data_IF_825814206846
#
_entry.id   IF_825814206846
#
_cell.length_a   1.000
_cell.length_b   1.000
_cell.length_c   1.000
_cell.angle_alpha   90.00
_cell.angle_beta   90.00
_cell.angle_gamma   90.00
#
_symmetry.space_group_name_H-M   'P 1'
#
loop_
_entity.id
_entity.type
_entity.pdbx_description
1 polymer ?
#
# COMPACT_ATOMS: atom_id res chain seq x y z
N UNK A 1 -0.32 7.21 21.06
CA UNK A 1 -0.40 8.29 20.02
C UNK A 1 1.19 8.66 19.77
N UNK A 2 2.21 8.60 18.55
CA UNK A 2 3.21 9.18 17.99
C UNK A 2 2.81 10.10 17.02
N UNK A 3 4.11 11.53 17.23
CA UNK A 3 3.95 12.36 16.19
C UNK A 3 5.31 12.81 15.75
N UNK A 4 5.44 13.24 14.30
CA UNK A 4 6.84 14.08 14.43
C UNK A 4 6.61 15.16 13.08
N UNK A 5 7.14 16.03 12.91
CA UNK A 5 6.68 17.02 11.56
C UNK A 5 7.62 16.11 10.85
N UNK A 6 7.43 15.95 9.65
CA UNK A 6 7.97 15.56 8.35
C UNK A 6 8.37 16.61 7.59
N UNK A 7 9.79 16.45 7.19
CA UNK A 7 10.85 16.95 5.89
C UNK A 7 10.13 16.58 4.73
N UNK A 8 9.65 16.89 3.66
CA UNK A 8 8.92 16.56 2.70
C UNK A 8 10.13 16.98 1.57
N UNK A 9 10.31 15.44 0.64
CA UNK A 9 11.43 15.92 -0.39
C UNK A 9 10.50 16.15 -1.55
N UNK A 10 10.79 14.93 -2.61
CA UNK A 10 10.23 15.07 -4.35
C UNK A 10 8.64 14.45 -4.25
N UNK A 11 7.70 15.15 -5.29
CA UNK A 11 6.64 14.63 -5.39
C UNK A 11 6.60 13.77 -6.68
N UNK A 12 6.51 12.47 -6.83
CA UNK A 12 6.54 11.79 -8.28
C UNK A 12 4.92 10.94 -8.04
N UNK A 13 5.10 11.62 -9.60
CA UNK A 13 3.65 11.17 -10.30
C UNK A 13 3.94 9.66 -10.87
N UNK A 14 3.01 8.81 -10.69
CA UNK A 14 3.51 7.42 -11.70
C UNK A 14 2.01 6.81 -12.36
N UNK A 15 2.59 6.82 -12.89
CA UNK A 15 0.83 6.18 -13.92
C UNK A 15 1.38 4.61 -14.59
N UNK A 16 0.63 3.75 -14.00
CA UNK A 16 1.05 2.05 -13.71
C UNK A 16 0.12 1.69 -15.68
N UNK A 17 0.56 1.26 -16.36
CA UNK A 17 -0.29 1.07 -17.71
C UNK A 17 -0.45 -0.93 -17.51
N UNK A 18 -1.77 -1.15 -18.36
CA UNK A 18 -2.12 -2.02 -18.06
C UNK A 18 -1.56 -3.30 -18.05
N UNK A 19 -1.70 -4.27 -17.53
CA UNK A 19 -0.86 -5.15 -16.81
C UNK A 19 0.46 -5.30 -15.69
N UNK A 20 0.90 -3.96 -15.34
CA UNK A 20 1.51 -3.50 -14.49
C UNK A 20 0.89 -4.02 -13.17
N UNK A 21 1.85 -4.41 -12.33
CA UNK A 21 1.71 -5.36 -10.93
C UNK A 21 1.93 -3.87 -10.21
N UNK A 22 1.30 -3.62 -8.79
CA UNK A 22 0.50 -1.99 -8.14
C UNK A 22 2.28 -2.01 -7.19
N UNK A 23 2.14 -3.17 -6.91
CA UNK A 23 3.22 -2.93 -5.49
C UNK A 23 4.70 -2.84 -6.29
N UNK A 24 4.93 -3.83 -7.03
CA UNK A 24 6.16 -3.81 -7.63
C UNK A 24 6.55 -2.80 -8.21
N UNK A 25 5.66 -2.05 -9.15
CA UNK A 25 5.75 -0.69 -9.81
C UNK A 25 5.89 0.55 -8.69
N UNK A 26 5.24 0.44 -8.10
CA UNK A 26 6.07 1.71 -6.95
C UNK A 26 7.08 1.24 -6.28
N UNK A 27 7.45 0.11 -6.21
CA UNK A 27 8.44 -0.28 -5.49
C UNK A 27 9.85 0.06 -6.74
N UNK A 28 10.34 -0.45 -8.36
CA UNK A 28 10.79 0.23 -8.96
C UNK A 28 10.85 1.79 -9.25
N UNK A 29 9.63 2.18 -9.21
CA UNK A 29 9.28 3.91 -9.82
C UNK A 29 9.96 4.21 -8.12
N UNK A 30 9.89 4.07 -7.29
CA UNK A 30 10.86 4.74 -6.21
C UNK A 30 12.34 4.54 -5.99
N UNK A 31 12.81 3.06 -6.39
CA UNK A 31 14.20 3.04 -6.85
C UNK A 31 14.87 3.93 -8.08
N UNK A 32 14.06 3.98 -8.98
CA UNK A 32 14.37 4.60 -9.97
C UNK A 32 14.60 6.19 -9.23
N UNK A 33 13.80 6.73 -8.82
CA UNK A 33 13.95 8.16 -8.11
C UNK A 33 14.82 7.98 -7.07
N UNK A 34 15.34 6.55 -6.37
CA UNK A 34 16.03 6.86 -5.11
C UNK A 34 15.31 7.72 -4.16
N UNK A 35 13.81 6.62 -3.87
CA UNK A 35 12.65 7.71 -2.64
C UNK A 35 12.67 6.22 -1.71
N UNK A 36 13.25 6.84 -0.12
CA UNK A 36 13.36 5.11 0.59
C UNK A 36 11.89 5.34 1.57
N UNK A 37 11.62 6.67 1.43
CA UNK A 37 10.45 6.47 2.30
C UNK A 37 9.38 7.81 1.69
N UNK A 38 8.33 7.52 2.32
CA UNK A 38 7.42 8.53 1.87
C UNK A 38 5.71 7.73 2.19
N UNK A 39 4.75 8.78 1.62
CA UNK A 39 3.53 8.62 1.54
C UNK A 39 3.02 8.71 0.02
N UNK A 40 1.84 7.63 0.41
CA UNK A 40 0.90 7.42 -1.21
C UNK A 40 -0.34 8.12 -0.51
N UNK A 41 -0.46 9.50 -0.48
CA UNK A 41 -1.70 10.25 -0.22
C UNK A 41 -2.67 9.59 -0.63
N UNK A 42 -2.57 9.43 -2.67
CA UNK A 42 -3.86 8.87 -2.94
C UNK A 42 -3.47 8.02 -4.09
N UNK A 43 -4.32 7.41 -4.55
CA UNK A 43 -4.27 6.50 -5.83
C UNK A 43 -5.50 6.42 -6.45
N UNK A 44 -5.73 6.42 -7.90
CA UNK A 44 -6.59 5.76 -8.23
C UNK A 44 -6.87 5.21 -9.71
N UNK A 45 -7.86 3.99 -9.80
CA UNK A 45 -7.51 3.15 -10.78
C UNK A 45 -8.42 2.74 -11.43
N UNK A 46 -8.40 1.47 -12.50
CA UNK A 46 -8.38 0.41 -12.63
C UNK A 46 -8.17 -1.21 -12.64
N UNK A 47 -8.55 -2.15 -11.88
CA UNK A 47 -7.96 -3.02 -11.37
C UNK A 47 -8.68 -4.12 -12.24
N UNK A 48 -7.62 -5.06 -12.96
CA UNK A 48 -7.89 -6.60 -13.57
C UNK A 48 -8.34 -7.42 -12.48
N UNK A 49 -7.39 -7.28 -11.25
CA UNK A 49 -6.84 -8.62 -9.66
C UNK A 49 -7.00 -7.51 -9.25
N UNK A 50 -7.52 -7.49 -8.19
CA UNK A 50 -6.92 -7.03 -6.47
C UNK A 50 -7.22 -7.85 -5.55
N UNK A 51 -6.03 -8.33 -4.92
CA UNK A 51 -6.30 -9.32 -3.31
C UNK A 51 -5.98 -8.48 -2.14
N UNK A 52 -6.55 -9.02 -1.42
CA UNK A 52 -6.75 -8.42 -0.01
C UNK A 52 -6.21 -9.36 1.27
N UNK A 53 -6.20 -8.72 2.22
CA UNK A 53 -5.68 -9.86 3.96
C UNK A 53 -7.69 -8.74 4.04
N UNK A 54 -8.34 -9.94 3.88
CA UNK A 54 -9.80 -10.31 3.62
C UNK A 54 -10.64 -11.44 4.34
N UNK A 55 -11.83 -11.47 4.73
CA UNK A 55 -12.37 -12.84 4.58
C UNK A 55 -13.87 -12.41 4.05
N UNK A 56 -14.25 -13.44 3.35
CA UNK A 56 -15.67 -13.36 2.86
C UNK A 56 -16.99 -14.60 3.50
N UNK A 57 -16.43 -14.59 4.69
CA UNK A 57 -17.04 -15.65 5.98
C UNK A 57 -16.44 -15.09 7.20
N UNK A 58 -17.58 -15.38 8.25
CA UNK A 58 -17.31 -15.30 9.63
C UNK A 58 -15.88 -15.37 10.06
N UNK A 59 -14.95 -14.32 10.81
CA UNK A 59 -14.06 -15.21 11.17
C UNK A 59 -13.96 -15.37 13.14
N UNK A 60 -13.50 -16.06 13.43
CA UNK A 60 -13.92 -16.46 14.94
C UNK A 60 -13.07 -15.46 15.83
N UNK A 61 -11.81 -15.21 15.72
CA UNK A 61 -11.48 -14.19 16.65
C UNK A 61 -10.89 -13.39 15.44
N UNK A 62 -10.99 -11.60 15.54
CA UNK A 62 -10.96 -10.90 14.80
C UNK A 62 -9.91 -9.96 15.28
N UNK A 63 -8.63 -10.25 16.24
CA UNK A 63 -8.22 -9.27 17.04
C UNK A 63 -6.47 -9.98 16.61
N UNK A 64 -6.09 -10.68 15.68
CA UNK A 64 -5.13 -11.37 15.19
C UNK A 64 -4.82 -11.35 13.77
N UNK A 65 -3.87 -11.25 13.39
CA UNK A 65 -3.32 -10.63 11.98
C UNK A 65 -4.46 -12.17 11.11
N UNK A 66 -5.39 -11.41 10.18
CA UNK A 66 -6.26 -12.45 9.52
C UNK A 66 -5.43 -13.28 8.43
N UNK A 67 -5.44 -14.53 8.51
CA UNK A 67 -4.41 -15.35 7.77
C UNK A 67 -5.67 -15.62 6.45
N UNK A 68 -6.24 -15.32 6.25
CA UNK A 68 -7.43 -14.93 5.23
C UNK A 68 -7.14 -14.33 3.87
N UNK A 69 -7.14 -14.32 2.70
CA UNK A 69 -7.58 -13.82 1.59
C UNK A 69 -8.46 -13.45 0.57
N UNK A 70 -8.76 -12.29 0.31
CA UNK A 70 -9.89 -12.65 -0.76
C UNK A 70 -9.20 -11.67 -2.37
N UNK A 71 -9.77 -12.40 -3.45
CA UNK A 71 -9.34 -11.91 -4.36
C UNK A 71 -10.64 -11.11 -5.41
N UNK A 72 -10.41 -10.49 -6.08
CA UNK A 72 -11.82 -9.65 -6.63
C UNK A 72 -11.42 -9.20 -7.96
N UNK A 73 -12.25 -8.86 -9.26
CA UNK A 73 -11.96 -8.92 -10.31
C UNK A 73 -12.87 -8.17 -10.96
N UNK A 74 -11.90 -7.49 -12.12
CA UNK A 74 -12.64 -5.95 -12.88
C UNK A 74 -13.09 -5.04 -11.79
N UNK A 75 -12.14 -3.93 -11.18
CA UNK A 75 -12.61 -3.31 -10.20
C UNK A 75 -11.90 -1.77 -10.62
N UNK A 76 -13.13 -0.37 -10.08
CA UNK A 76 -12.31 0.64 -9.94
C UNK A 76 -12.26 0.78 -8.48
N UNK A 77 -11.01 1.84 -8.20
CA UNK A 77 -11.50 2.94 -7.06
C UNK A 77 -10.09 3.50 -6.53
N UNK A 78 -9.76 3.50 -5.03
CA UNK A 78 -9.22 4.33 -4.51
C UNK A 78 -8.45 4.01 -3.67
N UNK A 79 -7.29 4.61 -3.34
CA UNK A 79 -6.15 3.97 -2.02
C UNK A 79 -5.13 4.61 -1.92
N UNK A 80 -4.47 4.20 -0.69
CA UNK A 80 -3.34 5.40 0.00
C UNK A 80 -2.63 4.54 0.80
N UNK A 81 -1.50 4.92 1.60
CA UNK A 81 -0.29 4.19 2.18
C UNK A 81 0.92 5.00 2.41
N UNK A 82 1.63 3.83 2.46
CA UNK A 82 3.20 4.74 3.04
C UNK A 82 4.73 3.70 1.83
N UNK A 83 5.39 4.41 1.63
CA UNK A 83 6.44 3.07 1.20
C UNK A 83 7.70 3.61 2.73
N UNK A 84 8.21 2.73 3.34
CA UNK A 84 9.20 2.62 4.08
C UNK A 84 10.43 1.19 3.54
N UNK A 85 11.39 1.97 3.84
CA UNK A 85 12.34 1.07 3.72
C UNK A 85 12.96 -0.03 4.37
N UNK A 86 12.78 -1.18 3.07
CA UNK A 86 12.75 -2.57 3.81
C UNK A 86 14.64 -2.54 4.08
N UNK A 87 15.34 -3.03 5.05
CA UNK A 87 16.96 -3.07 5.72
C UNK A 87 17.24 -4.90 4.93
N UNK A 88 16.39 -5.28 5.10
CA UNK A 88 16.72 -7.47 4.89
C UNK A 88 16.38 -6.91 3.27
N UNK A 89 15.75 -6.78 2.13
CA UNK A 89 15.97 -6.71 1.43
C UNK A 89 16.24 -5.65 0.08
N UNK A 90 17.08 -4.34 0.84
CA UNK A 90 17.51 -2.94 0.30
C UNK A 90 16.33 -2.66 -0.34
N UNK A 91 15.45 -1.92 0.14
CA UNK A 91 14.39 -2.33 -1.11
C UNK A 91 13.37 -1.05 -0.71
N UNK A 92 12.59 -0.04 -1.18
CA UNK A 92 11.39 0.95 -0.68
C UNK A 92 10.48 -0.31 -0.68
N UNK A 93 9.23 -0.44 0.36
CA UNK A 93 8.65 -1.53 0.35
C UNK A 93 7.23 -0.72 0.62
N UNK A 94 6.34 -0.91 -0.30
CA UNK A 94 4.79 -0.32 -0.27
C UNK A 94 3.94 -1.02 1.00
N UNK A 95 3.33 -0.20 1.52
CA UNK A 95 2.03 -0.74 2.12
C UNK A 95 0.40 0.13 1.71
N UNK A 96 -0.11 -0.68 1.15
CA UNK A 96 -1.01 0.08 0.41
C UNK A 96 -2.22 -0.21 1.45
N UNK A 97 -3.59 0.60 1.40
CA UNK A 97 -4.76 -0.07 1.84
C UNK A 97 -5.64 0.60 0.12
N UNK A 98 -6.64 -0.32 -0.22
CA UNK A 98 -7.60 -0.29 -1.31
C UNK A 98 -8.63 -0.15 -1.38
N UNK A 99 -10.05 1.12 -1.81
CA UNK A 99 -11.18 0.51 -2.06
C UNK A 99 -11.30 0.66 -3.34
N UNK A 100 -12.22 -0.64 -3.65
CA UNK A 100 -12.90 -0.99 -4.89
C UNK A 100 -14.25 -1.78 -5.26
N UNK A 101 -14.97 -0.59 -6.19
CA UNK A 101 -16.43 -1.24 -6.71
C UNK A 101 -16.10 -2.57 -7.70
N UNK A 102 -17.28 -3.55 -7.55
CA UNK A 102 -16.86 -4.49 -8.65
C UNK A 102 -17.88 -4.08 -9.81
N UNK A 103 -17.17 -4.00 -11.00
CA UNK A 103 -18.02 -3.29 -12.15
C UNK A 103 -19.41 -4.26 -12.30
N UNK A 104 -19.49 -5.60 -12.69
CA UNK A 104 -20.01 -6.35 -12.93
C UNK A 104 -21.34 -6.37 -12.07
N UNK A 105 -21.11 -5.62 -10.63
CA UNK A 105 -21.86 -6.24 -9.44
C UNK A 105 -23.00 -5.03 -8.51
N UNK A 106 -22.90 -4.16 -9.44
CA UNK A 106 -23.64 -2.79 -9.01
C UNK A 106 -22.51 -2.30 -7.98
N UNK A 107 -21.45 -2.27 -8.48
CA UNK A 107 -20.06 -1.38 -7.41
C UNK A 107 -19.89 -1.75 -6.36
N UNK A 108 -20.69 -3.59 -5.79
CA UNK A 108 -20.07 -4.15 -4.78
C UNK A 108 -18.77 -3.56 -4.11
N UNK A 109 -18.87 -3.29 -3.14
CA UNK A 109 -17.89 -2.66 -2.41
C UNK A 109 -16.53 -3.35 -1.71
N UNK A 110 -15.39 -3.67 -2.13
CA UNK A 110 -14.37 -4.00 -1.35
C UNK A 110 -13.12 -3.22 -0.55
N UNK A 111 -12.78 -3.19 0.67
CA UNK A 111 -11.49 -3.00 1.40
C UNK A 111 -11.20 -3.40 1.70
N UNK A 112 -9.59 -3.30 1.78
CA UNK A 112 -8.46 -4.16 2.47
C UNK A 112 -7.04 -3.80 2.70
N UNK A 113 -6.23 -4.09 3.59
CA UNK A 113 -4.67 -4.13 3.49
C UNK A 113 -4.47 -5.17 1.73
N UNK A 114 -3.83 -4.28 0.77
CA UNK A 114 -3.27 -5.00 -0.92
C UNK A 114 -1.84 -6.26 0.05
N UNK A 115 -2.44 -7.11 -0.95
CA UNK A 115 -1.40 -8.45 -0.98
C UNK A 115 -0.87 -7.92 -2.70
N UNK A 116 -1.56 -7.68 -3.67
CA UNK A 116 -1.44 -7.73 -4.80
C UNK A 116 -2.54 -7.02 -5.62
N UNK A 117 -2.35 -6.22 -6.62
CA UNK A 117 -3.39 -5.63 -7.73
C UNK A 117 -2.52 -5.49 -9.19
N UNK A 118 -3.38 -5.89 -10.01
CA UNK A 118 -2.79 -5.79 -11.26
C UNK A 118 -3.56 -4.55 -12.44
N UNK A 119 -2.91 -3.78 -12.79
CA UNK A 119 -3.61 -2.52 -13.37
C UNK A 119 -4.66 -3.14 -14.57
N UNK A 120 -5.89 -2.87 -14.96
CA UNK A 120 -6.44 -3.31 -15.94
C UNK A 120 -6.22 -1.74 -17.15
N UNK A 121 -6.61 -0.57 -16.73
CA UNK A 121 -6.47 0.48 -17.96
C UNK A 121 -5.56 1.78 -17.97
N UNK A 122 -5.81 1.97 -16.29
CA UNK A 122 -4.71 2.95 -15.30
C UNK A 122 -4.65 2.96 -13.97
N UNK A 123 -3.21 3.00 -13.40
CA UNK A 123 -3.43 3.48 -11.69
C UNK A 123 -2.64 4.88 -11.91
N UNK A 124 -3.18 5.78 -11.37
CA UNK A 124 -2.25 7.15 -10.91
C UNK A 124 -2.31 7.34 -9.26
N UNK A 125 -0.85 7.44 -9.36
CA UNK A 125 -0.49 7.29 -7.68
C UNK A 125 0.55 8.84 -8.04
N UNK A 126 0.47 9.34 -6.93
CA UNK A 126 0.91 10.29 -6.32
C UNK A 126 1.99 9.70 -4.95
N UNK A 127 3.03 10.10 -4.94
CA UNK A 127 3.99 9.29 -4.35
C UNK A 127 5.09 10.66 -3.86
N UNK A 128 4.38 10.87 -2.44
CA UNK A 128 5.50 12.19 -1.68
C UNK A 128 6.27 11.58 -0.74
N UNK A 129 7.60 12.04 -0.99
CA UNK A 129 9.07 11.10 -0.23
C UNK A 129 9.17 12.10 1.05
N UNK A 130 9.74 11.85 2.16
CA UNK A 130 9.85 11.87 3.43
C UNK A 130 11.13 11.84 3.43
N UNK A 131 12.21 12.94 3.78
CA UNK A 131 13.57 13.13 3.93
C UNK A 131 13.99 13.13 5.12
N UNK A 132 13.10 14.06 6.23
CA UNK A 132 13.31 13.37 7.96
C UNK A 132 11.75 13.58 8.51
N UNK A 133 11.82 13.27 9.85
CA UNK A 133 12.74 11.81 10.45
C UNK A 133 12.96 10.41 9.23
N UNK A 134 13.36 9.73 10.07
CA UNK A 134 13.77 8.08 9.31
C UNK A 134 12.32 7.54 10.02
N UNK A 135 11.65 7.24 8.62
CA UNK A 135 10.76 6.18 9.00
C UNK A 135 10.60 4.37 9.07
N UNK A 136 10.50 4.16 9.93
CA UNK A 136 11.03 3.11 10.60
C UNK A 136 9.90 1.82 10.64
N UNK A 137 9.88 0.43 10.00
CA UNK A 137 9.13 -0.97 10.28
C UNK A 137 10.13 -1.45 11.57
N UNK A 138 9.02 -1.52 13.11
CA UNK A 138 9.59 -2.26 14.03
C UNK A 138 8.29 -3.09 14.20
N UNK A 139 8.83 -4.42 15.14
CA UNK A 139 7.62 -5.29 15.05
C UNK A 139 7.44 -5.04 16.92
N UNK A 140 5.96 -5.20 16.96
CA UNK A 140 5.16 -4.81 18.21
C UNK A 140 4.90 -5.48 18.82
N UNK A 141 5.13 -6.12 19.87
CA UNK A 141 4.68 -7.07 20.35
C UNK A 141 2.71 -7.22 20.81
N UNK A 142 2.54 -5.68 20.85
CA UNK A 142 1.16 -5.42 21.43
C UNK A 142 0.13 -5.73 19.66
N UNK A 143 0.98 -5.45 18.64
CA UNK A 143 0.05 -5.68 17.33
C UNK A 143 0.91 -7.20 16.61
N UNK A 144 0.12 -7.86 17.71
CA UNK A 144 1.27 -9.44 17.46
C UNK A 144 2.03 -9.71 16.56
N UNK A 145 2.99 -8.82 16.87
CA UNK A 145 4.80 -8.83 16.14
C UNK A 145 4.45 -8.12 14.58
N UNK A 146 3.31 -7.53 13.95
CA UNK A 146 3.15 -6.52 13.01
C UNK A 146 4.72 -5.61 13.03
N UNK A 147 5.38 -5.20 12.06
CA UNK A 147 5.69 -3.95 12.03
C UNK A 147 5.23 -3.07 11.92
N UNK A 148 5.22 -2.05 12.76
CA UNK A 148 4.70 -0.72 12.75
C UNK A 148 5.49 0.31 12.36
N UNK A 149 5.29 1.36 12.00
CA UNK A 149 5.43 3.06 11.71
C UNK A 149 6.24 3.41 13.27
N UNK A 150 7.96 3.94 13.33
CA UNK A 150 8.12 4.46 14.12
C UNK A 150 9.21 5.31 13.35
N UNK A 151 9.34 6.97 14.26
CA UNK A 151 10.10 7.53 13.61
C UNK A 151 11.84 7.01 14.84
N UNK A 152 12.87 7.42 13.77
CA UNK A 152 13.70 7.35 14.07
C UNK A 152 14.60 8.78 13.83
N UNK A 153 15.90 8.82 14.04
CA UNK A 153 16.60 9.96 13.86
C UNK A 153 17.46 9.60 12.10
N UNK A 154 17.24 10.97 11.51
CA UNK A 154 17.36 10.87 9.84
C UNK A 154 18.45 10.48 9.55
#
# INVERSE_FOLDING_TARGET
>A
MQSSEVTTGRRVAVVLEPGDEVLASLTEACRAHGIRQGFVPVFSGAFRTARFIAADVPVADQEPPLPHEVTVTYTEGIGSGTILWDADTATPTPHLHLAVGVKNAAAAGFAGHVLSAETHYTVEVLVEEVVAPALLRVPDPRAYGIPTMRFGAA
#
